data_IF_840333308648
#
_entry.id   IF_840333308648
#
_cell.length_a   1.000
_cell.length_b   1.000
_cell.length_c   1.000
_cell.angle_alpha   90.00
_cell.angle_beta   90.00
_cell.angle_gamma   90.00
#
_symmetry.space_group_name_H-M   'P 1'
#
loop_
_entity.id
_entity.type
_entity.pdbx_description
1 polymer ?
#
# COMPACT_ATOMS: atom_id res chain seq x y z
N UNK A 1 2.63 -81.69 39.40
CA UNK A 1 3.63 -80.72 39.74
C UNK A 1 3.36 -79.50 39.54
N UNK A 2 4.10 -78.48 40.12
CA UNK A 2 3.90 -77.16 40.55
C UNK A 2 4.01 -76.17 39.41
N UNK A 3 2.78 -75.48 39.43
CA UNK A 3 3.07 -74.32 38.54
C UNK A 3 3.92 -73.33 38.67
N UNK A 4 5.30 -73.63 39.12
CA UNK A 4 6.40 -72.47 39.38
C UNK A 4 5.93 -71.12 38.86
N UNK A 5 5.29 -70.29 39.70
CA UNK A 5 5.34 -68.60 39.02
C UNK A 5 6.72 -68.17 39.02
N UNK A 6 7.12 -67.93 37.87
CA UNK A 6 8.38 -67.70 37.56
C UNK A 6 8.57 -66.19 37.94
N UNK A 7 9.57 -65.88 39.26
CA UNK A 7 9.66 -64.74 40.12
C UNK A 7 9.95 -63.72 39.13
N UNK A 8 9.37 -62.27 38.44
CA UNK A 8 9.83 -61.58 38.17
C UNK A 8 11.20 -60.93 38.26
N UNK A 9 12.33 -60.73 37.85
CA UNK A 9 13.11 -60.40 37.50
C UNK A 9 13.31 -58.86 38.33
N UNK A 10 13.08 -58.42 39.49
CA UNK A 10 12.94 -57.08 40.48
C UNK A 10 13.88 -56.38 39.63
N UNK A 11 15.52 -56.99 39.51
CA UNK A 11 16.47 -56.12 39.41
C UNK A 11 16.48 -55.30 37.75
N UNK A 12 15.82 -56.24 36.73
CA UNK A 12 15.10 -55.72 35.62
C UNK A 12 14.25 -54.78 35.83
N UNK A 13 13.53 -54.92 36.25
CA UNK A 13 11.70 -53.98 36.72
C UNK A 13 12.68 -52.92 37.54
N UNK A 14 13.45 -53.16 38.46
CA UNK A 14 13.95 -51.64 39.06
C UNK A 14 14.26 -50.78 37.78
N UNK A 15 15.53 -51.36 36.81
CA UNK A 15 16.01 -51.00 36.05
C UNK A 15 15.43 -49.93 34.66
N UNK A 16 14.22 -50.66 34.73
CA UNK A 16 13.22 -50.08 33.92
C UNK A 16 12.60 -49.00 33.84
N UNK A 17 12.26 -48.50 35.84
CA UNK A 17 11.69 -48.10 36.22
C UNK A 17 12.69 -46.80 36.33
N UNK A 18 13.69 -46.88 36.30
CA UNK A 18 15.10 -45.58 36.58
C UNK A 18 15.18 -44.94 35.28
N UNK A 19 15.23 -46.10 34.21
CA UNK A 19 15.28 -45.60 32.73
C UNK A 19 13.90 -44.70 31.73
N UNK A 20 12.66 -44.91 33.04
CA UNK A 20 11.42 -44.43 32.76
C UNK A 20 11.43 -43.29 33.41
N UNK A 21 12.34 -43.72 34.59
CA UNK A 21 12.17 -41.57 34.86
C UNK A 21 13.50 -40.63 34.63
N UNK A 22 14.68 -41.19 33.91
CA UNK A 22 15.53 -40.69 33.33
C UNK A 22 14.79 -39.89 31.83
N UNK A 23 13.99 -41.00 30.96
CA UNK A 23 13.42 -40.30 30.32
C UNK A 23 12.33 -38.84 31.00
N UNK A 24 11.32 -38.96 31.70
CA UNK A 24 10.66 -38.29 32.74
C UNK A 24 11.68 -36.78 32.77
N UNK A 25 12.30 -37.46 33.54
CA UNK A 25 13.54 -36.04 33.59
C UNK A 25 13.56 -34.69 32.19
N UNK A 26 14.09 -35.79 31.10
CA UNK A 26 14.19 -35.08 30.20
C UNK A 26 13.19 -34.31 29.24
N UNK A 27 11.77 -34.44 29.61
CA UNK A 27 10.90 -33.40 29.54
C UNK A 27 10.76 -32.53 29.97
N UNK A 28 11.42 -32.11 31.14
CA UNK A 28 11.35 -30.53 31.41
C UNK A 28 12.09 -29.91 31.10
N UNK A 29 12.47 -30.41 29.86
CA UNK A 29 13.00 -29.04 28.37
C UNK A 29 12.18 -28.83 27.72
N UNK A 30 10.86 -29.63 27.27
CA UNK A 30 10.22 -29.71 26.45
C UNK A 30 9.32 -27.99 26.84
N UNK A 31 9.33 -27.07 26.12
CA UNK A 31 8.09 -25.69 26.19
C UNK A 31 6.81 -25.77 26.45
N UNK A 32 6.90 -25.88 27.52
CA UNK A 32 5.36 -26.44 28.61
C UNK A 32 4.39 -25.24 27.59
N UNK A 33 3.03 -26.13 27.74
CA UNK A 33 1.56 -25.04 27.24
C UNK A 33 1.59 -23.59 27.59
N UNK A 34 2.40 -23.15 28.64
CA UNK A 34 2.39 -21.65 28.92
C UNK A 34 3.05 -20.89 27.50
N UNK A 35 4.16 -21.34 26.63
CA UNK A 35 4.46 -21.06 25.69
C UNK A 35 3.47 -20.52 24.81
N UNK A 36 2.82 -21.57 24.51
CA UNK A 36 1.67 -21.61 23.50
C UNK A 36 0.74 -20.31 23.88
N UNK A 37 0.46 -19.98 25.45
CA UNK A 37 -0.79 -19.82 25.69
C UNK A 37 -0.10 -17.78 25.30
N UNK A 38 1.19 -17.41 25.88
CA UNK A 38 2.04 -16.62 25.27
C UNK A 38 2.42 -16.08 24.06
N UNK A 39 2.43 -16.98 23.10
CA UNK A 39 2.42 -17.17 21.68
C UNK A 39 1.05 -16.40 21.41
N UNK A 40 0.27 -17.26 21.69
CA UNK A 40 -1.41 -16.68 21.12
C UNK A 40 -1.67 -15.18 21.51
N UNK A 41 -1.12 -14.70 22.80
CA UNK A 41 -1.32 -13.56 23.19
C UNK A 41 -0.74 -12.64 22.74
N UNK A 42 0.77 -12.70 22.00
CA UNK A 42 1.42 -11.52 20.72
C UNK A 42 0.63 -11.55 19.84
N UNK A 43 0.21 -12.93 18.95
CA UNK A 43 -0.12 -13.24 18.02
C UNK A 43 -1.63 -12.07 18.16
N UNK A 44 -2.62 -12.47 18.98
CA UNK A 44 -3.85 -11.33 19.12
C UNK A 44 -3.04 -9.83 19.46
N UNK A 45 -2.04 -9.48 20.04
CA UNK A 45 -1.88 -7.80 20.50
C UNK A 45 -1.31 -8.01 18.23
N UNK A 46 -0.69 -8.61 17.64
CA UNK A 46 -0.45 -8.33 16.54
C UNK A 46 -1.48 -7.79 15.68
N UNK A 47 -2.28 -9.06 15.66
CA UNK A 47 -3.29 -8.55 14.83
C UNK A 47 -4.36 -7.17 15.14
N UNK A 48 -4.82 -6.99 16.55
CA UNK A 48 -5.20 -5.49 16.80
C UNK A 48 -4.49 -4.16 16.20
N UNK A 49 -3.09 -4.19 16.00
CA UNK A 49 -1.92 -3.69 15.97
C UNK A 49 -2.13 -3.46 14.29
N UNK A 50 -2.21 -4.54 13.57
CA UNK A 50 -2.37 -4.77 12.03
C UNK A 50 -3.86 -3.84 11.67
N UNK A 51 -4.52 -4.36 12.85
CA UNK A 51 -6.15 -3.45 11.93
C UNK A 51 -5.81 -1.80 12.57
N UNK A 52 -5.58 -1.37 13.32
CA UNK A 52 -4.94 -0.29 13.75
C UNK A 52 -3.97 0.42 12.55
N UNK A 53 -3.38 -0.06 11.84
CA UNK A 53 -2.84 0.41 11.31
C UNK A 53 -3.07 0.58 9.47
N UNK A 54 -3.94 -0.89 9.01
CA UNK A 54 -4.70 -0.72 8.06
C UNK A 54 -5.92 0.49 8.56
N UNK A 55 -6.66 0.63 9.37
CA UNK A 55 -7.46 1.92 9.00
C UNK A 55 -6.86 3.15 9.19
N UNK A 56 -5.40 3.19 9.78
CA UNK A 56 -4.92 4.70 10.12
C UNK A 56 -4.65 4.83 8.29
N UNK A 57 -3.48 3.60 7.28
CA UNK A 57 -3.52 3.94 6.06
C UNK A 57 -4.69 4.26 5.47
N UNK A 58 -5.87 3.82 5.62
CA UNK A 58 -7.36 3.81 4.92
C UNK A 58 -7.88 5.54 5.23
N UNK A 59 -7.14 5.98 6.21
CA UNK A 59 -7.68 7.58 6.34
C UNK A 59 -6.58 8.48 5.79
N UNK A 60 -5.57 7.97 6.05
CA UNK A 60 -4.21 8.72 5.33
C UNK A 60 -4.70 8.90 3.56
N UNK A 61 -4.77 7.54 2.86
CA UNK A 61 -5.19 7.64 1.59
C UNK A 61 -6.22 8.43 1.26
N UNK A 62 -7.54 8.29 1.54
CA UNK A 62 -8.39 9.09 2.24
C UNK A 62 -8.32 10.72 1.89
N UNK A 63 -7.57 10.84 2.74
CA UNK A 63 -6.33 12.37 2.71
C UNK A 63 -6.31 13.25 1.47
N UNK A 64 -5.14 12.03 1.15
CA UNK A 64 -4.13 12.29 -0.03
C UNK A 64 -5.28 12.43 -1.33
N UNK A 65 -6.16 11.53 -1.57
CA UNK A 65 -6.76 11.79 -2.59
C UNK A 65 -7.70 12.92 -2.23
N UNK A 66 -8.56 13.10 -1.56
CA UNK A 66 -8.84 14.72 -1.09
C UNK A 66 -8.35 15.71 -1.99
N UNK A 67 -6.78 15.47 -1.26
CA UNK A 67 -5.87 17.04 -1.30
C UNK A 67 -5.78 16.83 -2.58
N UNK A 68 -5.44 16.07 -3.50
CA UNK A 68 -4.66 15.53 -4.99
C UNK A 68 -6.19 16.16 -5.93
N UNK A 69 -7.68 15.62 -5.25
CA UNK A 69 -8.23 16.42 -6.00
C UNK A 69 -8.60 17.93 -6.25
N UNK A 70 -8.14 18.11 -5.01
CA UNK A 70 -8.46 19.65 -4.86
C UNK A 70 -7.25 20.58 -5.61
N UNK A 71 -6.11 20.33 -4.96
CA UNK A 71 -5.21 20.72 -6.40
C UNK A 71 -5.67 20.29 -7.69
N UNK A 72 -6.25 19.59 -8.17
CA UNK A 72 -6.10 19.34 -9.92
C UNK A 72 -7.57 19.73 -9.96
N UNK A 73 -8.49 20.74 -9.21
CA UNK A 73 -9.54 21.55 -9.71
C UNK A 73 -8.93 22.96 -9.69
N UNK A 74 -8.01 23.21 -8.79
CA UNK A 74 -7.61 24.41 -8.29
C UNK A 74 -6.90 24.74 -9.68
N UNK A 75 -5.77 23.67 -9.69
CA UNK A 75 -5.16 24.00 -11.45
C UNK A 75 -6.01 23.98 -12.57
N UNK A 76 -6.85 23.76 -12.54
CA UNK A 76 -8.27 22.96 -13.74
C UNK A 76 -8.48 25.04 -13.82
N UNK A 77 -9.12 25.60 -12.66
CA UNK A 77 -9.52 26.65 -13.11
C UNK A 77 -8.51 27.65 -12.92
N UNK A 78 -7.80 27.61 -12.59
CA UNK A 78 -6.46 28.82 -12.68
C UNK A 78 -5.57 28.67 -14.55
N UNK A 79 -5.66 27.92 -14.64
CA UNK A 79 -5.54 27.40 -16.57
C UNK A 79 -6.10 27.45 -17.22
N UNK A 80 -7.44 27.57 -16.68
CA UNK A 80 -8.73 27.87 -17.43
C UNK A 80 -8.90 29.26 -17.81
N UNK A 81 -8.63 30.29 -16.67
CA UNK A 81 -9.08 31.95 -16.61
C UNK A 81 -7.52 31.80 -17.49
N UNK A 82 -6.71 31.59 -17.05
CA UNK A 82 -5.31 31.69 -18.04
C UNK A 82 -5.76 31.71 -19.72
N UNK A 83 -6.14 31.05 -19.94
CA UNK A 83 -5.76 30.44 -21.53
C UNK A 83 -7.25 31.03 -22.05
N UNK A 84 -8.02 31.63 -21.46
CA UNK A 84 -9.29 32.57 -21.46
C UNK A 84 -8.85 33.88 -22.05
N UNK A 85 -7.82 34.56 -21.20
CA UNK A 85 -7.10 35.83 -21.05
C UNK A 85 -6.51 35.89 -22.43
N UNK A 86 -5.16 34.34 -22.86
CA UNK A 86 -4.75 34.41 -24.00
C UNK A 86 -5.63 34.38 -25.11
N UNK A 87 -6.87 33.26 -25.15
CA UNK A 87 -8.03 33.02 -26.71
C UNK A 87 -8.34 34.46 -26.87
N UNK A 88 -8.34 35.47 -25.56
CA UNK A 88 -9.03 36.83 -26.06
C UNK A 88 -7.51 37.77 -26.57
N UNK A 89 -6.40 37.44 -26.12
CA UNK A 89 -5.47 38.17 -27.02
C UNK A 89 -4.94 37.53 -27.93
N UNK A 90 -5.69 36.49 -28.48
CA UNK A 90 -5.24 35.53 -29.96
C UNK A 90 -6.22 35.83 -30.74
N UNK A 91 -7.49 36.32 -30.14
CA UNK A 91 -8.60 36.61 -31.12
C UNK A 91 -8.50 37.72 -31.29
N UNK A 92 -7.43 39.01 -31.05
CA UNK A 92 -7.30 40.31 -31.78
C UNK A 92 -6.65 40.16 -33.41
N UNK A 93 -5.80 39.03 -33.12
CA UNK A 93 -4.62 38.95 -34.46
C UNK A 93 -5.45 38.26 -35.84
N UNK A 94 -5.45 39.13 -36.36
CA UNK A 94 -5.85 39.05 -38.07
C UNK A 94 -4.85 39.10 -38.83
N UNK A 95 -3.62 39.25 -38.86
CA UNK A 95 -2.58 39.05 -39.99
C UNK A 95 -2.14 37.70 -39.67
N UNK A 96 -1.83 36.90 -40.99
CA UNK A 96 -1.63 35.77 -41.17
C UNK A 96 -0.17 35.08 -40.42
N UNK A 97 0.51 36.79 -40.66
CA UNK A 97 2.32 36.35 -39.78
C UNK A 97 1.84 36.83 -37.70
N UNK A 98 0.94 37.27 -38.19
CA UNK A 98 0.66 37.22 -36.34
C UNK A 98 0.95 36.13 -35.19
N UNK A 99 2.05 36.33 -34.43
CA UNK A 99 2.20 35.25 -33.58
C UNK A 99 0.97 34.94 -32.50
N UNK A 100 0.72 33.87 -32.49
CA UNK A 100 -0.08 33.24 -31.64
C UNK A 100 0.22 32.87 -29.86
N UNK A 101 0.09 33.16 -28.92
CA UNK A 101 0.34 32.62 -28.09
C UNK A 101 -0.48 31.35 -27.40
N UNK A 102 0.49 30.19 -26.74
CA UNK A 102 0.59 29.00 -26.85
C UNK A 102 -0.94 28.73 -25.50
N UNK A 103 -1.81 28.00 -25.46
CA UNK A 103 -2.30 27.69 -24.33
C UNK A 103 -2.10 26.52 -23.67
N UNK A 104 -2.28 26.79 -22.47
CA UNK A 104 -1.71 25.96 -21.18
C UNK A 104 -2.50 24.52 -20.88
N UNK A 105 -2.27 23.19 -20.74
CA UNK A 105 -2.93 22.22 -20.45
C UNK A 105 -3.48 22.65 -19.17
N UNK A 106 -5.23 22.28 -19.19
CA UNK A 106 -5.56 22.12 -17.97
C UNK A 106 -5.51 21.26 -17.13
N UNK A 107 -4.68 19.93 -17.30
CA UNK A 107 -4.16 18.87 -16.43
C UNK A 107 -3.11 19.04 -16.52
N UNK A 108 -2.53 19.44 -16.74
CA UNK A 108 -0.31 19.36 -16.13
C UNK A 108 -0.45 20.60 -16.15
N UNK A 109 -0.62 21.82 -16.52
CA UNK A 109 -0.35 23.40 -16.32
C UNK A 109 0.54 23.67 -17.37
N UNK A 110 0.79 22.93 -17.95
CA UNK A 110 2.11 22.98 -19.01
C UNK A 110 2.14 23.56 -20.70
N UNK A 111 2.24 24.44 -20.81
CA UNK A 111 2.40 24.89 -22.65
C UNK A 111 1.78 24.03 -23.48
N UNK A 112 0.71 23.70 -24.15
CA UNK A 112 0.52 22.54 -25.20
C UNK A 112 1.48 23.41 -26.34
N UNK A 113 2.67 22.07 -26.39
CA UNK A 113 3.94 22.17 -27.30
C UNK A 113 3.30 21.77 -28.53
N UNK A 114 2.36 21.40 -29.08
CA UNK A 114 1.79 21.31 -30.53
C UNK A 114 0.50 22.36 -30.91
N UNK A 115 1.30 23.72 -30.12
CA UNK A 115 -0.27 24.72 -30.32
C UNK A 115 0.59 25.34 -31.50
N UNK A 116 -0.54 25.92 -32.61
CA UNK A 116 -0.10 26.74 -33.78
C UNK A 116 0.77 28.37 -33.44
N UNK A 117 1.65 28.30 -33.76
CA UNK A 117 2.63 29.85 -33.52
C UNK A 117 2.39 30.90 -34.31
N UNK A 118 1.29 30.60 -35.28
CA UNK A 118 0.41 31.60 -36.23
C UNK A 118 -0.62 31.43 -36.55
N UNK A 119 -1.38 32.52 -37.17
CA UNK A 119 -2.61 32.54 -37.88
C UNK A 119 -2.59 31.34 -38.51
N UNK A 120 -1.48 31.79 -39.91
CA UNK A 120 -1.45 31.09 -41.26
C UNK A 120 -1.28 29.44 -40.44
N UNK A 121 -0.70 29.27 -39.79
CA UNK A 121 -0.62 27.72 -39.46
C UNK A 121 -2.16 26.92 -39.15
N UNK A 122 -2.75 28.00 -38.41
CA UNK A 122 -4.63 27.73 -38.20
C UNK A 122 -5.11 27.28 -39.03
N UNK A 123 -4.76 28.53 -40.30
CA UNK A 123 -6.03 28.25 -41.57
C UNK A 123 -5.26 27.21 -42.28
N UNK A 124 -4.41 26.43 -41.88
CA UNK A 124 -4.22 25.13 -42.47
C UNK A 124 -4.49 23.61 -41.75
N UNK A 125 -5.07 23.97 -40.61
CA UNK A 125 -5.51 23.14 -39.64
C UNK A 125 -7.33 23.04 -40.09
N UNK A 126 -7.76 24.05 -40.38
CA UNK A 126 -8.86 24.79 -40.68
C UNK A 126 -9.23 25.33 -42.57
N UNK A 127 -9.04 25.06 -43.16
CA UNK A 127 -9.34 25.54 -44.48
C UNK A 127 -11.06 25.86 -44.65
N UNK A 128 -10.91 27.47 -44.45
CA UNK A 128 -12.18 27.95 -44.59
C UNK A 128 -12.50 27.77 -46.29
#
# INVERSE_FOLDING_TARGET
MDNTLQQPDFSVAAGGLRLAADNLELCQNIPGVDDGRRQLQATERLMVRLDEIQQEQRHAFARFQSALEALTRENTARYRDMNRYIALENSVIVEGTGQLEPLYSLSTGRVITAFPSRVADVNRLYPT
#
